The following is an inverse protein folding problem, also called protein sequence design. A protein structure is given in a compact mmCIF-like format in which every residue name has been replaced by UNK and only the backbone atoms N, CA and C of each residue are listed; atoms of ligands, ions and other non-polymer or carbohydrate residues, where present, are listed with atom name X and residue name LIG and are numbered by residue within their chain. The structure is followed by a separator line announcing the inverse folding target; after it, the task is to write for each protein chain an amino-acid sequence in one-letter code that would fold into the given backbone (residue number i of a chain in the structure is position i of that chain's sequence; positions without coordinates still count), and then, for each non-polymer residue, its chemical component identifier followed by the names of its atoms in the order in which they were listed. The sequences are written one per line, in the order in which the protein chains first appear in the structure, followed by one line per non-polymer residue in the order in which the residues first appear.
data_IF_245646572345
#
_entry.id   IF_245646572345
#
_cell.length_a   1.000
_cell.length_b   1.000
_cell.length_c   1.000
_cell.angle_alpha   90.00
_cell.angle_beta   90.00
_cell.angle_gamma   90.00
#
_symmetry.space_group_name_H-M   'P 1'
#
loop_
_entity.id
_entity.type
_entity.pdbx_description
1 polymer ?
#
# COMPACT_ATOMS: atom_id res chain seq x y z
N UNK A 1 1.13 -40.45 29.66
CA UNK A 1 0.72 -39.77 28.56
C UNK A 1 -0.08 -39.64 28.31
N UNK A 2 -0.46 -38.51 27.96
CA UNK A 2 -2.32 -37.64 27.75
C UNK A 2 -2.37 -37.79 26.33
N UNK A 3 -3.29 -38.84 25.57
CA UNK A 3 -3.32 -39.03 24.71
C UNK A 3 -4.95 -38.62 23.87
N UNK A 4 -4.98 -37.53 23.55
CA UNK A 4 -6.02 -36.84 22.39
C UNK A 4 -7.26 -37.04 22.31
N UNK A 5 -8.32 -35.87 22.22
CA UNK A 5 -9.26 -35.46 22.18
C UNK A 5 -9.85 -36.48 20.80
N UNK A 6 -10.84 -36.45 20.97
CA UNK A 6 -11.63 -36.71 19.63
C UNK A 6 -12.83 -36.17 19.67
N UNK A 7 -13.59 -35.22 18.25
CA UNK A 7 -14.65 -35.37 17.71
C UNK A 7 -15.88 -34.31 18.58
N UNK A 8 -15.37 -33.35 18.10
CA UNK A 8 -16.83 -32.61 17.31
C UNK A 8 -17.25 -32.58 16.05
N UNK A 9 -18.25 -33.48 15.18
CA UNK A 9 -18.64 -32.84 14.55
C UNK A 9 -19.98 -32.94 14.18
N UNK A 10 -20.14 -31.52 13.87
CA UNK A 10 -21.48 -31.43 13.54
C UNK A 10 -21.52 -29.53 13.76
N UNK A 11 -21.92 -29.18 12.24
CA UNK A 11 -23.14 -28.95 11.31
C UNK A 11 -22.50 -28.67 10.34
N UNK A 12 -22.61 -29.48 9.14
CA UNK A 12 -22.89 -29.00 7.79
C UNK A 12 -24.71 -28.71 7.15
N UNK A 13 -24.77 -27.27 7.22
CA UNK A 13 -25.83 -27.49 5.69
C UNK A 13 -27.05 -25.91 6.51
N UNK A 14 -27.47 -25.05 5.91
CA UNK A 14 -28.40 -24.09 5.89
C UNK A 14 -27.76 -23.06 6.35
N UNK A 15 -28.01 -22.14 5.26
CA UNK A 15 -28.48 -21.31 4.00
C UNK A 15 -27.99 -20.49 3.19
N UNK A 16 -28.86 -20.57 2.30
CA UNK A 16 -28.61 -20.07 0.96
C UNK A 16 -29.45 -19.12 0.74
N UNK A 17 -29.62 -18.03 0.01
CA UNK A 17 -30.43 -16.76 -0.60
C UNK A 17 -30.72 -15.81 0.63
N UNK A 18 -30.46 -14.06 0.21
CA UNK A 18 -31.76 -13.39 0.05
C UNK A 18 -30.28 -12.12 -0.49
N UNK A 19 -30.70 -12.54 -2.14
CA UNK A 19 -30.34 -11.20 -2.54
C UNK A 19 -31.36 -10.48 -3.10
N UNK A 20 -31.62 -9.31 -2.22
CA UNK A 20 -32.79 -8.19 -2.87
C UNK A 20 -31.84 -7.46 -3.94
N UNK A 21 -32.88 -7.57 -4.40
CA UNK A 21 -32.72 -6.99 -6.21
C UNK A 21 -33.18 -5.48 -5.81
N UNK A 22 -32.22 -4.24 -5.67
CA UNK A 22 -32.73 -3.24 -5.59
C UNK A 22 -33.42 -2.22 -7.04
N UNK A 23 -34.19 -2.48 -7.40
CA UNK A 23 -34.42 -1.94 -8.74
C UNK A 23 -34.80 0.01 -8.57
N UNK A 24 -33.92 0.05 -8.25
CA UNK A 24 -34.22 1.63 -8.82
C UNK A 24 -33.11 2.53 -9.74
N UNK A 25 -33.99 2.10 -10.96
CA UNK A 25 -33.64 2.95 -12.17
C UNK A 25 -33.82 4.50 -12.17
N UNK A 26 -32.58 5.00 -11.75
CA UNK A 26 -31.85 6.50 -11.96
C UNK A 26 -31.58 6.84 -12.34
N UNK A 27 -30.57 6.71 -13.82
CA UNK A 27 -29.48 6.41 -14.41
C UNK A 27 -29.47 8.20 -14.94
N UNK A 28 -28.25 8.66 -14.51
CA UNK A 28 -28.53 9.93 -15.32
C UNK A 28 -27.57 9.17 -16.53
N UNK A 29 -28.55 10.76 -17.60
CA UNK A 29 -28.35 10.66 -18.91
C UNK A 29 -27.08 9.97 -20.09
N UNK A 30 -26.53 9.64 -20.31
CA UNK A 30 -25.35 8.92 -21.18
C UNK A 30 -24.88 10.16 -21.76
N UNK A 31 -23.49 10.75 -21.67
CA UNK A 31 -22.89 11.53 -22.38
C UNK A 31 -22.79 11.44 -24.01
N UNK A 32 -22.89 12.24 -24.54
CA UNK A 32 -22.67 12.28 -25.77
C UNK A 32 -21.61 11.63 -26.52
N UNK A 33 -21.93 10.88 -27.31
CA UNK A 33 -21.00 9.75 -28.20
C UNK A 33 -19.36 10.88 -28.33
N UNK A 34 -17.94 10.20 -27.84
CA UNK A 34 -17.27 11.13 -28.51
C UNK A 34 -16.86 11.26 -29.40
N UNK A 35 -16.86 12.39 -30.39
CA UNK A 35 -16.50 12.56 -31.84
C UNK A 35 -15.32 11.76 -32.62
N UNK A 36 -15.28 10.48 -33.26
CA UNK A 36 -13.67 9.80 -33.76
C UNK A 36 -12.60 10.59 -33.68
N UNK A 37 -13.01 11.76 -34.38
CA UNK A 37 -11.75 12.58 -34.84
C UNK A 37 -11.04 12.71 -33.27
N UNK A 38 -11.23 12.82 -32.06
CA UNK A 38 -10.64 12.65 -31.36
C UNK A 38 -9.73 11.54 -30.70
N UNK A 39 -9.60 10.65 -31.35
CA UNK A 39 -9.17 9.38 -31.47
C UNK A 39 -7.48 9.60 -31.73
N UNK A 40 -7.18 10.83 -31.63
CA UNK A 40 -5.63 10.93 -31.90
C UNK A 40 -5.62 10.40 -30.84
N UNK A 41 -4.94 8.73 -30.85
CA UNK A 41 -4.36 7.74 -30.23
C UNK A 41 -3.18 8.93 -29.20
N UNK A 42 -3.71 8.79 -27.98
CA UNK A 42 -2.81 8.76 -26.75
C UNK A 42 -2.51 6.82 -26.50
N UNK A 43 -1.42 6.56 -27.31
CA UNK A 43 -0.89 5.47 -26.93
C UNK A 43 -0.51 5.40 -25.81
N UNK A 44 -0.68 4.87 -24.99
CA UNK A 44 0.16 4.91 -23.77
C UNK A 44 1.30 4.87 -23.68
N UNK A 45 2.31 6.01 -23.60
CA UNK A 45 3.69 5.74 -23.76
C UNK A 45 3.80 5.45 -22.55
N UNK A 46 4.18 3.95 -22.86
CA UNK A 46 5.05 3.21 -21.35
C UNK A 46 6.48 3.83 -21.55
N UNK A 47 6.42 5.14 -20.76
CA UNK A 47 7.93 5.81 -20.05
C UNK A 47 8.58 4.47 -20.14
N UNK A 48 9.39 4.09 -20.22
CA UNK A 48 10.47 2.79 -19.86
C UNK A 48 11.72 4.01 -19.13
N UNK A 49 11.00 4.02 -18.04
CA UNK A 49 11.86 4.69 -16.68
C UNK A 49 12.73 3.48 -16.68
N UNK A 50 13.92 4.13 -16.91
CA UNK A 50 15.37 3.26 -16.05
C UNK A 50 15.79 3.72 -14.87
N UNK A 51 15.30 2.70 -13.81
CA UNK A 51 15.52 2.40 -12.48
C UNK A 51 17.31 2.56 -12.41
N UNK A 52 17.67 3.05 -11.61
CA UNK A 52 18.95 3.14 -11.58
C UNK A 52 19.39 2.50 -9.80
N UNK A 53 19.63 0.79 -10.51
CA UNK A 53 19.60 -0.16 -9.28
C UNK A 53 20.83 0.00 -8.28
N UNK A 54 22.18 0.87 -8.43
CA UNK A 54 22.79 1.12 -7.58
C UNK A 54 22.68 2.25 -6.69
N UNK A 55 21.80 3.35 -7.01
CA UNK A 55 21.10 4.13 -5.84
C UNK A 55 19.78 3.56 -5.45
N UNK A 56 19.39 2.88 -6.02
CA UNK A 56 18.17 2.23 -5.21
C UNK A 56 18.92 1.08 -4.31
N UNK A 57 19.76 0.65 -4.40
CA UNK A 57 20.34 -0.12 -3.23
C UNK A 57 20.97 0.58 -2.68
N UNK A 58 21.59 1.70 -2.35
CA UNK A 58 22.24 2.79 -1.74
C UNK A 58 21.14 3.56 -0.80
N UNK A 59 19.77 3.59 -1.59
CA UNK A 59 18.62 4.64 -0.53
C UNK A 59 18.01 3.73 0.30
N UNK A 60 18.31 1.76 -0.17
CA UNK A 60 17.75 0.82 1.08
C UNK A 60 18.60 1.17 1.90
N UNK A 61 19.76 0.95 1.51
CA UNK A 61 21.20 0.63 2.67
C UNK A 61 20.69 2.03 3.94
N UNK A 62 20.71 3.32 3.39
CA UNK A 62 20.82 4.79 4.04
C UNK A 62 19.03 4.88 5.11
N UNK A 63 17.54 4.06 4.42
CA UNK A 63 16.79 3.99 5.02
C UNK A 63 16.63 2.61 6.03
N UNK A 64 17.64 1.51 6.22
CA UNK A 64 17.47 0.39 6.87
C UNK A 64 18.68 1.41 8.29
N UNK A 65 19.65 2.04 8.04
CA UNK A 65 20.45 2.67 8.69
C UNK A 65 19.93 3.47 9.59
N UNK A 66 18.98 4.57 8.77
CA UNK A 66 17.92 5.59 9.49
C UNK A 66 17.32 4.59 10.97
N UNK A 67 16.16 3.98 10.22
CA UNK A 67 15.18 3.14 10.70
C UNK A 67 15.43 2.44 12.09
N UNK A 68 16.88 2.25 11.94
CA UNK A 68 17.47 1.09 13.48
C UNK A 68 17.58 1.92 14.59
N UNK A 69 17.44 3.30 14.12
CA UNK A 69 17.74 4.31 15.16
C UNK A 69 16.77 4.69 16.16
N UNK A 70 15.34 4.12 15.35
CA UNK A 70 13.87 5.03 15.87
C UNK A 70 13.59 4.27 17.32
N UNK A 71 13.79 2.95 17.55
CA UNK A 71 13.70 2.37 18.94
C UNK A 71 14.41 3.56 20.44
N UNK A 72 15.40 3.62 19.64
CA UNK A 72 16.19 4.70 21.22
C UNK A 72 15.77 5.73 21.18
N UNK A 73 14.84 6.41 19.75
CA UNK A 73 14.29 8.05 19.61
C UNK A 73 13.28 7.44 20.51
N UNK A 74 12.45 7.01 20.33
CA UNK A 74 10.98 6.37 21.26
C UNK A 74 11.69 6.38 22.48
N UNK A 75 12.48 5.24 23.18
CA UNK A 75 13.12 5.12 24.41
C UNK A 75 13.05 6.29 25.16
N UNK A 76 13.50 7.09 24.50
CA UNK A 76 13.80 8.54 24.80
C UNK A 76 12.57 9.30 25.17
N UNK A 77 11.99 9.50 24.17
CA UNK A 77 10.49 10.13 23.91
C UNK A 77 10.09 9.39 25.47
N UNK A 78 9.74 8.27 25.46
CA UNK A 78 9.06 7.73 26.76
C UNK A 78 9.68 8.17 28.22
N UNK A 79 10.60 8.72 27.75
CA UNK A 79 11.18 9.52 29.22
C UNK A 79 11.09 10.38 29.45
N UNK A 80 10.09 10.77 28.48
CA UNK A 80 10.01 12.90 28.38
C UNK A 80 11.17 13.63 27.59
N UNK A 81 11.63 12.88 26.67
CA UNK A 81 12.92 13.91 26.20
C UNK A 81 12.80 13.62 24.62
N UNK A 82 12.64 14.58 23.90
CA UNK A 82 11.98 14.42 22.62
C UNK A 82 13.64 14.86 21.89
N UNK A 83 14.11 13.85 21.28
CA UNK A 83 15.69 14.43 20.30
C UNK A 83 15.30 15.16 19.27
N UNK A 84 15.99 16.42 19.37
CA UNK A 84 16.01 17.15 18.20
C UNK A 84 15.59 17.03 16.66
N UNK A 85 16.94 15.95 16.01
CA UNK A 85 16.35 15.13 15.21
C UNK A 85 15.04 14.05 14.59
N UNK A 86 14.73 13.56 15.83
CA UNK A 86 14.17 12.34 15.65
C UNK A 86 12.76 12.92 14.37
N UNK A 87 11.95 13.60 14.47
CA UNK A 87 11.25 14.58 14.21
C UNK A 87 11.86 14.74 12.09
N UNK A 88 13.06 15.00 11.94
CA UNK A 88 13.89 15.38 10.40
C UNK A 88 14.06 13.77 9.50
N UNK A 89 14.18 12.71 10.72
CA UNK A 89 14.80 11.82 10.60
C UNK A 89 13.54 10.70 10.00
N UNK A 90 12.41 10.75 10.72
CA UNK A 90 11.43 10.27 10.43
C UNK A 90 10.91 10.57 8.74
N UNK A 91 10.85 12.13 8.54
CA UNK A 91 10.27 12.18 7.34
C UNK A 91 11.49 12.25 5.82
N UNK A 92 12.91 11.68 6.54
CA UNK A 92 13.68 11.03 5.63
C UNK A 92 13.37 9.68 5.07
N UNK A 93 13.49 9.09 6.64
CA UNK A 93 12.69 7.74 6.31
C UNK A 93 11.47 7.38 5.76
N UNK A 94 10.46 8.57 5.68
CA UNK A 94 9.23 8.35 4.44
C UNK A 94 9.66 9.37 3.02
N UNK A 95 10.47 9.70 3.30
CA UNK A 95 11.02 10.68 1.91
C UNK A 95 11.54 9.26 0.92
N UNK A 96 12.58 8.31 1.26
CA UNK A 96 13.38 7.48 1.02
C UNK A 96 12.29 6.34 0.54
N UNK A 97 11.52 5.90 1.62
CA UNK A 97 10.57 4.27 1.48
C UNK A 97 9.31 4.68 0.45
N UNK A 98 8.97 6.29 -0.25
CA UNK A 98 8.21 6.76 -1.06
C UNK A 98 9.23 6.81 -2.46
N UNK A 99 9.79 7.14 -2.43
CA UNK A 99 11.33 6.94 -3.56
C UNK A 99 11.37 5.50 -3.94
N UNK A 100 11.92 4.62 -2.88
CA UNK A 100 11.70 3.30 -3.46
C UNK A 100 11.06 2.30 -3.56
N UNK A 101 9.58 2.72 -3.01
CA UNK A 101 8.33 2.24 -3.64
C UNK A 101 7.87 2.85 -5.15
N UNK A 102 8.70 3.61 -5.86
CA UNK A 102 8.38 4.27 -6.53
C UNK A 102 9.47 3.45 -8.42
N UNK A 103 10.38 3.79 -7.46
CA UNK A 103 11.22 2.65 -8.30
C UNK A 103 11.10 1.42 -8.53
N UNK A 104 10.71 0.47 -7.23
CA UNK A 104 10.22 -0.53 -7.75
C UNK A 104 9.30 -1.09 -8.14
N UNK A 105 8.48 -0.11 -8.30
CA UNK A 105 6.85 -0.46 -8.92
C UNK A 105 7.08 0.86 -10.11
N UNK A 106 7.53 0.73 -11.39
CA UNK A 106 7.56 1.51 -12.63
C UNK A 106 6.43 1.66 -13.19
#
# INVERSE_FOLDING_TARGET
MRCVLPLLPAILGVSLIMASAQTGHNYPTPPEPMDPQSRQTQQPQISTRRVDAAQVQKEADDLAHMAQTIPADVASVRKGMLPKDVIEKLKQIEKLSKHLRTELNP
#
